data_IF_514220253290
#
_entry.id   IF_514220253290
#
_cell.length_a   1.000
_cell.length_b   1.000
_cell.length_c   1.000
_cell.angle_alpha   90.00
_cell.angle_beta   90.00
_cell.angle_gamma   90.00
#
_symmetry.space_group_name_H-M   'P 1'
#
loop_
_entity.id
_entity.type
_entity.pdbx_description
1 polymer ?
#
# COMPACT_ATOMS: atom_id res chain seq x y z
N UNK A 1 2.40 -41.42 -2.86
CA UNK A 1 3.30 -39.99 -3.08
C UNK A 1 2.31 -38.60 -2.77
N UNK A 2 2.97 -38.27 -2.01
CA UNK A 2 2.61 -36.66 -1.47
C UNK A 2 3.22 -35.70 -2.61
N UNK A 3 2.67 -35.22 -3.42
CA UNK A 3 3.30 -34.34 -4.42
C UNK A 3 3.60 -33.24 -2.79
N UNK A 4 4.96 -32.78 -3.81
CA UNK A 4 5.74 -31.87 -2.68
C UNK A 4 4.35 -30.15 -2.96
N UNK A 5 4.01 -29.71 -1.71
CA UNK A 5 3.38 -28.65 -2.07
C UNK A 5 4.03 -27.64 -2.93
N UNK A 6 3.43 -26.97 -4.40
CA UNK A 6 4.55 -25.84 -4.79
C UNK A 6 4.19 -24.60 -4.12
N UNK A 7 5.56 -24.37 -3.90
CA UNK A 7 5.57 -23.01 -3.10
C UNK A 7 5.39 -21.95 -4.34
N UNK A 8 4.71 -20.48 -4.35
CA UNK A 8 4.59 -19.63 -5.13
C UNK A 8 5.81 -18.22 -4.51
N UNK A 9 6.66 -17.40 -4.68
CA UNK A 9 7.02 -16.73 -4.83
C UNK A 9 6.47 -15.76 -5.50
N UNK A 10 6.48 -15.74 -6.30
CA UNK A 10 5.54 -14.44 -7.01
C UNK A 10 4.17 -14.82 -7.55
N UNK A 11 3.21 -13.78 -7.05
CA UNK A 11 1.87 -13.88 -7.87
C UNK A 11 1.47 -12.40 -8.19
N UNK A 12 1.49 -12.88 -9.03
CA UNK A 12 0.54 -11.26 -9.86
C UNK A 12 -0.85 -11.84 -10.77
N UNK A 13 -1.86 -10.52 -10.23
CA UNK A 13 -3.28 -10.70 -10.99
C UNK A 13 -2.91 -9.08 -11.97
N UNK A 14 -2.71 -9.11 -12.47
CA UNK A 14 -2.80 -7.87 -13.48
C UNK A 14 -4.47 -7.73 -13.88
N UNK A 15 -5.68 -6.73 -14.32
CA UNK A 15 -6.51 -6.49 -14.54
C UNK A 15 -7.69 -7.31 -15.13
N UNK A 16 -8.35 -8.17 -14.85
CA UNK A 16 -9.09 -9.02 -15.09
C UNK A 16 -10.16 -7.51 -16.00
N UNK A 17 -10.35 -8.30 -17.40
CA UNK A 17 -11.63 -7.72 -18.06
C UNK A 17 -13.07 -7.31 -17.62
N UNK A 18 -13.06 -7.88 -16.18
CA UNK A 18 -14.47 -8.13 -15.79
C UNK A 18 -14.20 -7.43 -13.89
N UNK A 19 -14.80 -6.29 -13.48
CA UNK A 19 -14.92 -6.21 -12.20
C UNK A 19 -15.78 -7.04 -11.37
N UNK A 20 -14.92 -8.62 -11.10
CA UNK A 20 -15.59 -9.10 -10.45
C UNK A 20 -15.96 -8.42 -9.19
N UNK A 21 -17.54 -9.71 -8.91
CA UNK A 21 -18.27 -9.20 -7.65
C UNK A 21 -17.85 -9.49 -6.26
N UNK A 22 -17.01 -10.91 -6.35
CA UNK A 22 -16.29 -11.09 -5.05
C UNK A 22 -14.94 -10.30 -4.95
N UNK A 23 -14.54 -9.04 -5.90
CA UNK A 23 -13.00 -8.87 -6.08
C UNK A 23 -11.90 -10.28 -5.78
N UNK A 24 -10.68 -9.76 -5.87
CA UNK A 24 -9.97 -10.79 -6.27
C UNK A 24 -9.65 -11.62 -4.64
N UNK A 25 -10.26 -11.60 -3.90
CA UNK A 25 -10.44 -12.45 -2.72
C UNK A 25 -9.46 -13.89 -2.95
N UNK A 26 -10.27 -14.62 -3.68
CA UNK A 26 -9.67 -15.98 -3.72
C UNK A 26 -8.33 -16.12 -4.50
N UNK A 27 -8.29 -15.10 -5.25
CA UNK A 27 -6.75 -15.30 -5.59
C UNK A 27 -5.59 -14.79 -4.69
N UNK A 28 -5.75 -14.11 -3.47
CA UNK A 28 -5.10 -13.30 -2.29
C UNK A 28 -5.00 -14.22 -1.15
N UNK A 29 -6.20 -14.88 -0.84
CA UNK A 29 -6.44 -16.15 -0.14
C UNK A 29 -5.06 -17.39 -0.73
N UNK A 30 -5.19 -17.37 -1.43
CA UNK A 30 -4.67 -19.13 -2.59
C UNK A 30 -3.11 -18.31 -2.34
N UNK A 31 -2.59 -17.33 -2.87
CA UNK A 31 -1.38 -16.29 -2.73
C UNK A 31 -0.97 -16.68 -1.20
N UNK A 32 -1.74 -16.31 -0.60
CA UNK A 32 -0.81 -16.30 1.03
C UNK A 32 -1.00 -17.78 1.83
N UNK A 33 -2.22 -18.06 0.96
CA UNK A 33 -1.38 -20.19 1.74
C UNK A 33 -0.44 -20.72 1.03
N UNK A 34 0.06 -20.51 -0.14
CA UNK A 34 1.17 -20.66 -0.43
C UNK A 34 2.14 -20.42 -0.23
N UNK A 35 2.56 -18.96 0.99
CA UNK A 35 3.52 -18.57 1.51
C UNK A 35 4.03 -17.52 0.02
N UNK A 36 3.51 -16.86 0.05
CA UNK A 36 4.14 -16.03 -1.27
C UNK A 36 4.56 -14.71 -0.63
N UNK A 37 5.89 -14.33 -1.27
CA UNK A 37 6.18 -13.35 -1.12
C UNK A 37 6.55 -12.01 -1.64
N UNK A 38 6.34 -12.13 -3.05
CA UNK A 38 5.96 -10.63 -3.97
C UNK A 38 4.55 -10.82 -4.42
N UNK A 39 3.08 -10.11 -4.06
CA UNK A 39 2.09 -10.10 -3.85
C UNK A 39 2.07 -8.18 -4.80
N UNK A 40 1.33 -8.84 -5.85
CA UNK A 40 0.76 -7.66 -6.77
C UNK A 40 0.08 -7.92 -7.36
N UNK A 41 -1.05 -6.99 -7.29
CA UNK A 41 -2.66 -7.31 -7.13
C UNK A 41 -3.39 -5.89 -7.63
N UNK A 42 -3.95 -5.73 -8.76
CA UNK A 42 -4.97 -4.74 -9.55
C UNK A 42 -6.03 -5.40 -9.12
N UNK A 43 -7.38 -4.80 -7.63
CA UNK A 43 -8.22 -4.62 -7.12
C UNK A 43 -9.51 -3.12 -7.77
N UNK A 44 -10.46 -3.63 -8.03
CA UNK A 44 -11.60 -2.70 -8.22
C UNK A 44 -12.37 -2.71 -6.73
N UNK A 45 -12.35 -3.40 -5.91
CA UNK A 45 -12.94 -3.23 -4.25
C UNK A 45 -11.92 -3.75 -3.37
N UNK A 46 -11.60 -3.01 -2.54
CA UNK A 46 -11.32 -3.71 -1.01
C UNK A 46 -12.05 -4.64 0.01
N UNK A 47 -11.59 -5.79 -0.17
CA UNK A 47 -12.26 -6.78 0.73
C UNK A 47 -11.87 -6.51 2.23
N UNK A 48 -12.75 -5.91 3.21
CA UNK A 48 -11.95 -5.92 4.77
C UNK A 48 -11.59 -7.70 5.02
N UNK A 49 -12.15 -8.20 5.05
CA UNK A 49 -11.66 -9.85 5.65
C UNK A 49 -10.54 -10.20 4.66
N UNK A 50 -10.05 -9.79 3.49
CA UNK A 50 -8.97 -10.73 3.25
C UNK A 50 -7.35 -9.43 3.42
N UNK A 51 -8.31 -8.06 3.46
CA UNK A 51 -7.11 -7.35 3.74
C UNK A 51 -6.54 -7.50 5.31
N UNK A 52 -6.96 -8.00 6.47
CA UNK A 52 -6.56 -8.64 7.36
C UNK A 52 -5.26 -9.83 7.76
N UNK A 53 -6.03 -10.67 6.79
CA UNK A 53 -4.68 -11.40 6.56
C UNK A 53 -3.15 -11.44 5.92
N UNK A 54 -3.44 -10.38 5.10
CA UNK A 54 -2.53 -10.18 3.75
C UNK A 54 -1.57 -9.04 4.59
N UNK A 55 -2.44 -7.95 5.72
CA UNK A 55 -1.38 -7.51 6.50
C UNK A 55 -1.08 -7.37 7.54
N UNK A 56 -1.12 -8.89 7.86
CA UNK A 56 -0.27 -9.87 8.55
C UNK A 56 0.38 -10.92 8.65
N UNK A 57 0.80 -11.02 6.80
CA UNK A 57 1.48 -12.23 5.99
C UNK A 57 2.75 -11.79 6.45
N UNK A 58 3.69 -12.59 7.50
CA UNK A 58 5.19 -12.51 7.33
C UNK A 58 5.72 -12.98 6.43
N UNK A 59 5.45 -13.60 5.35
CA UNK A 59 6.28 -14.22 4.01
C UNK A 59 6.30 -13.10 3.36
N UNK A 60 5.64 -11.87 3.29
CA UNK A 60 5.72 -10.75 2.15
C UNK A 60 6.97 -9.79 2.56
N UNK A 61 7.30 -9.94 1.10
CA UNK A 61 8.70 -9.18 0.78
C UNK A 61 7.94 -8.34 0.41
N UNK A 62 7.96 -8.01 -1.21
CA UNK A 62 7.24 -6.97 -1.58
C UNK A 62 5.44 -7.23 -1.90
N UNK A 63 5.44 -5.62 -1.54
CA UNK A 63 3.44 -6.09 -1.79
C UNK A 63 2.87 -4.53 -2.88
N UNK A 64 2.44 -5.20 -3.90
CA UNK A 64 2.09 -3.51 -4.73
C UNK A 64 0.78 -3.94 -4.98
N UNK A 65 -0.47 -2.94 -4.16
CA UNK A 65 -2.09 -2.96 -4.91
C UNK A 65 -2.51 -1.84 -5.29
N UNK A 66 -2.80 -2.04 -6.28
CA UNK A 66 -3.39 -1.43 -7.25
C UNK A 66 -4.91 -1.33 -7.04
N UNK A 67 -5.89 -0.27 -6.59
CA UNK A 67 -6.97 -0.37 -6.25
C UNK A 67 -7.77 1.29 -6.68
N UNK A 68 -8.24 0.72 -7.59
CA UNK A 68 -9.53 2.29 -7.82
C UNK A 68 -10.71 2.26 -7.06
N UNK A 69 -10.81 2.39 -5.80
CA UNK A 69 -11.46 2.63 -4.87
C UNK A 69 -10.86 2.89 -3.66
N UNK A 70 -11.83 4.02 -2.51
CA UNK A 70 -11.22 3.75 -1.59
C UNK A 70 -10.68 2.82 -0.97
N UNK A 71 -9.26 3.22 -0.30
CA UNK A 71 -8.20 2.24 0.20
C UNK A 71 -9.04 2.06 2.13
N UNK A 72 -10.07 1.03 2.05
CA UNK A 72 -9.80 0.47 3.71
C UNK A 72 -9.16 -0.55 4.21
N UNK A 73 -8.36 0.01 4.84
CA UNK A 73 -7.55 -0.85 5.65
C UNK A 73 -8.07 -1.15 7.37
N UNK A 74 -7.63 -2.44 7.78
CA UNK A 74 -8.66 -3.04 8.78
C UNK A 74 -8.09 -1.95 10.18
N UNK A 75 -8.35 -1.25 11.04
CA UNK A 75 -8.61 -0.70 12.37
C UNK A 75 -7.14 -0.81 12.76
N UNK A 76 -7.22 -2.74 13.00
CA UNK A 76 -6.50 -3.49 13.76
C UNK A 76 -4.90 -3.53 13.87
N UNK A 77 -4.42 -4.07 13.91
CA UNK A 77 -2.62 -4.52 14.13
C UNK A 77 -1.97 -4.89 12.75
N UNK A 78 -1.29 -4.46 12.59
CA UNK A 78 -0.30 -4.98 11.26
C UNK A 78 0.72 -5.88 11.65
N UNK A 79 1.10 -6.65 10.82
CA UNK A 79 2.48 -7.08 11.33
C UNK A 79 2.97 -7.97 9.78
N UNK A 80 4.05 -7.15 9.47
CA UNK A 80 4.71 -7.51 7.92
C UNK A 80 6.51 -7.38 8.16
N UNK A 81 6.43 -8.38 8.97
CA UNK A 81 8.04 -8.63 9.41
C UNK A 81 8.98 -8.27 8.38
N UNK A 82 8.83 -9.02 7.11
CA UNK A 82 9.65 -9.07 6.53
C UNK A 82 9.42 -7.98 5.09
N UNK A 83 8.71 -7.42 4.92
CA UNK A 83 8.28 -6.61 3.97
C UNK A 83 9.29 -5.31 3.75
N UNK A 84 9.99 -5.19 2.72
CA UNK A 84 10.55 -4.00 2.17
C UNK A 84 10.33 -3.18 1.32
N UNK A 85 9.19 -3.71 0.42
CA UNK A 85 8.71 -2.41 -0.65
C UNK A 85 6.91 -2.89 -0.68
N UNK A 86 6.73 -1.68 -0.02
CA UNK A 86 5.37 -1.46 -0.46
C UNK A 86 5.07 -0.26 -0.90
N UNK A 87 3.61 -0.41 -2.15
CA UNK A 87 3.33 0.01 -3.09
C UNK A 87 1.94 0.26 -3.03
N UNK A 88 0.94 1.43 -2.97
CA UNK A 88 -0.23 1.43 -2.67
C UNK A 88 -0.74 2.92 -3.89
N UNK A 89 -1.19 2.00 -4.93
CA UNK A 89 -1.72 2.93 -6.24
C UNK A 89 -3.05 2.64 -6.58
N UNK A 90 -3.51 3.97 -7.12
CA UNK A 90 -4.29 4.06 -7.82
C UNK A 90 -5.83 4.21 -6.45
N UNK A 91 -5.39 4.38 -5.49
CA UNK A 91 -5.97 4.38 -4.43
C UNK A 91 -6.60 5.96 -3.84
N UNK A 92 -7.93 5.85 -3.56
CA UNK A 92 -8.00 6.74 -2.35
C UNK A 92 -8.29 6.34 -1.18
N UNK A 93 -7.17 7.57 -0.84
CA UNK A 93 -6.77 7.06 0.67
C UNK A 93 -8.06 8.15 1.82
N UNK A 94 -9.01 7.26 2.66
CA UNK A 94 -9.51 7.71 3.10
C UNK A 94 -8.66 8.92 4.44
N UNK A 95 -9.35 9.91 4.88
CA UNK A 95 -9.12 11.06 6.40
C UNK A 95 -8.59 10.20 7.56
N UNK A 96 -8.84 8.88 7.78
CA UNK A 96 -8.60 8.38 9.38
C UNK A 96 -7.26 7.36 8.65
N UNK A 97 -6.70 7.27 7.15
CA UNK A 97 -5.47 5.71 6.78
C UNK A 97 -5.03 5.61 7.62
N UNK A 98 -4.64 4.26 8.14
CA UNK A 98 -4.04 4.54 9.07
C UNK A 98 -2.52 4.18 8.98
N UNK A 99 -1.64 5.05 8.28
CA UNK A 99 -0.24 4.98 7.55
C UNK A 99 0.46 4.80 8.49
N UNK A 100 0.53 5.76 9.63
CA UNK A 100 1.72 5.66 10.65
C UNK A 100 1.37 3.91 11.66
N UNK A 101 0.51 3.74 11.68
CA UNK A 101 0.28 2.05 11.74
C UNK A 101 0.58 1.19 11.26
N UNK A 102 0.28 1.44 9.58
CA UNK A 102 1.18 0.08 8.83
C UNK A 102 2.61 0.55 8.82
N UNK A 103 2.74 1.63 8.29
CA UNK A 103 4.42 1.83 8.50
C UNK A 103 5.26 0.81 9.76
N UNK A 104 4.71 1.27 11.00
CA UNK A 104 5.19 0.79 12.17
C UNK A 104 5.04 -0.86 12.13
N UNK A 105 4.07 -1.67 11.64
CA UNK A 105 3.53 -2.62 11.58
C UNK A 105 4.76 -3.68 10.64
N UNK A 106 5.78 -2.95 9.88
CA UNK A 106 6.47 -3.17 8.53
C UNK A 106 7.98 -2.97 9.37
N UNK A 107 8.84 -3.33 9.71
CA UNK A 107 9.94 -3.12 10.73
C UNK A 107 11.52 -2.74 9.86
N UNK A 108 10.88 -3.56 8.16
CA UNK A 108 11.86 -3.87 7.32
C UNK A 108 11.57 -3.01 6.03
N UNK A 109 10.70 -1.90 5.93
CA UNK A 109 10.15 -1.40 5.05
C UNK A 109 11.52 -0.48 4.33
N UNK A 110 11.84 -0.48 3.53
CA UNK A 110 12.94 0.48 2.71
C UNK A 110 12.37 1.25 1.57
N UNK A 111 11.22 0.97 0.60
CA UNK A 111 10.61 1.70 -0.18
C UNK A 111 9.00 1.84 0.20
N UNK A 112 8.56 2.96 -0.10
CA UNK A 112 7.55 3.29 0.00
C UNK A 112 6.59 4.17 -0.90
N UNK A 113 5.77 3.65 -2.05
CA UNK A 113 5.21 4.30 -2.48
C UNK A 113 3.69 4.41 -2.32
N UNK A 114 3.08 5.75 -2.58
CA UNK A 114 1.78 5.72 -2.29
C UNK A 114 1.24 7.29 -3.51
N UNK A 115 0.51 6.26 -4.51
CA UNK A 115 0.00 7.04 -5.36
C UNK A 115 -1.51 7.12 -5.29
N UNK A 116 -2.17 8.51 -5.58
CA UNK A 116 -3.51 8.05 -4.89
C UNK A 116 -4.32 10.24 -4.58
N UNK A 117 -5.47 9.63 -4.11
CA UNK A 117 -6.13 10.57 -4.38
C UNK A 117 -6.20 10.82 -2.52
N UNK A 118 -5.93 11.50 -1.55
CA UNK A 118 -6.31 11.55 -0.16
C UNK A 118 -7.86 12.64 0.38
N UNK A 119 -8.13 11.93 0.18
CA UNK A 119 -10.23 12.68 1.40
C UNK A 119 -8.82 14.25 2.39
N UNK A 120 -8.99 15.22 2.33
CA UNK A 120 -9.46 15.91 3.29
C UNK A 120 -8.30 16.28 4.18
N UNK A 121 -6.78 15.25 3.69
CA UNK A 121 -6.09 15.30 4.72
C UNK A 121 -4.93 16.61 4.82
N UNK A 122 -5.02 17.13 6.12
CA UNK A 122 -3.93 18.03 6.65
C UNK A 122 -2.81 18.14 6.94
N UNK A 123 -2.71 16.46 7.44
CA UNK A 123 -1.05 16.37 7.45
C UNK A 123 -0.98 14.51 7.03
N UNK A 124 -0.20 14.46 6.39
CA UNK A 124 0.30 12.98 6.38
C UNK A 124 1.68 13.05 7.08
N UNK A 125 1.90 12.31 7.96
CA UNK A 125 2.92 12.23 8.70
C UNK A 125 3.51 11.12 8.62
N UNK A 126 4.89 10.76 8.07
CA UNK A 126 5.89 9.64 7.95
C UNK A 126 7.09 9.23 8.96
N UNK A 127 7.10 8.50 9.87
CA UNK A 127 9.05 8.61 10.63
C UNK A 127 8.96 7.20 10.13
N UNK A 128 10.18 6.49 9.92
CA UNK A 128 10.90 5.11 9.73
C UNK A 128 12.21 5.18 9.33
N UNK A 129 12.74 4.74 10.71
CA UNK A 129 14.86 4.56 10.45
C UNK A 129 14.97 3.72 9.56
N UNK A 130 13.84 3.06 8.67
CA UNK A 130 14.56 1.95 7.51
C UNK A 130 14.39 2.78 6.55
N UNK A 131 12.90 3.46 5.77
CA UNK A 131 12.80 3.60 4.59
C UNK A 131 14.26 4.42 4.27
N UNK A 132 14.52 4.24 2.91
CA UNK A 132 15.21 4.88 1.85
C UNK A 132 14.64 5.47 0.68
N UNK A 133 13.48 4.92 0.06
CA UNK A 133 13.11 5.42 -1.02
C UNK A 133 11.57 6.06 -0.55
N UNK A 134 11.08 7.06 -1.20
CA UNK A 134 9.68 7.67 -0.84
C UNK A 134 9.17 8.14 -2.31
N UNK A 135 8.20 7.70 -2.43
CA UNK A 135 7.22 8.40 -3.18
C UNK A 135 6.19 8.72 -2.88
N UNK A 136 5.86 10.05 -2.99
CA UNK A 136 4.09 10.69 -2.89
C UNK A 136 3.92 10.98 -3.90
N UNK A 137 3.23 10.92 -4.88
CA UNK A 137 2.17 11.29 -6.08
C UNK A 137 0.46 10.94 -5.43
N UNK A 138 0.15 12.68 -5.46
CA UNK A 138 -1.46 12.95 -5.22
C UNK A 138 -1.66 13.66 -6.68
N UNK A 139 -1.33 13.08 -7.91
CA UNK A 139 -1.63 13.76 -9.46
C UNK A 139 -2.74 12.32 -9.93
N UNK A 140 -2.02 11.22 -9.85
CA UNK A 140 -2.78 10.23 -10.41
C UNK A 140 -4.24 9.87 -10.25
N UNK A 141 -4.52 10.53 -9.16
CA UNK A 141 -6.09 10.43 -9.18
C UNK A 141 -7.12 11.46 -9.72
N UNK A 142 -6.94 12.08 -10.63
CA UNK A 142 -7.97 13.11 -11.10
C UNK A 142 -8.11 14.34 -10.80
N UNK A 143 -8.37 15.35 -11.32
CA UNK A 143 -8.15 16.79 -11.10
C UNK A 143 -9.02 17.18 -9.88
N UNK A 144 -8.77 17.51 -8.85
CA UNK A 144 -9.27 17.69 -7.36
C UNK A 144 -8.71 19.15 -7.15
N UNK A 145 -8.98 20.16 -8.01
CA UNK A 145 -8.76 21.50 -7.85
C UNK A 145 -8.61 22.07 -6.80
N UNK A 146 -9.83 21.67 -5.73
CA UNK A 146 -9.82 22.25 -4.53
C UNK A 146 -9.22 22.09 -3.29
N UNK A 147 -8.66 20.95 -3.22
CA UNK A 147 -8.16 20.47 -2.11
C UNK A 147 -7.43 21.05 -1.02
N UNK A 148 -7.54 20.81 0.00
CA UNK A 148 -6.82 21.99 1.15
C UNK A 148 -5.54 21.27 1.05
N UNK A 149 -4.48 22.40 1.33
CA UNK A 149 -3.22 22.12 1.44
C UNK A 149 -2.95 20.91 2.37
N UNK A 150 -2.00 19.94 2.28
CA UNK A 150 -1.72 19.26 3.09
C UNK A 150 -0.21 19.05 3.58
N UNK A 151 -0.26 19.26 4.63
CA UNK A 151 1.26 18.81 5.51
C UNK A 151 1.79 17.79 5.05
N UNK A 152 3.28 17.96 4.78
CA UNK A 152 4.08 16.59 4.48
C UNK A 152 4.59 16.67 6.02
N UNK A 153 4.94 15.91 7.26
CA UNK A 153 6.27 15.46 8.17
C UNK A 153 6.93 14.70 7.63
N UNK A 154 7.82 14.59 7.43
CA UNK A 154 9.10 13.23 7.19
C UNK A 154 10.41 13.43 8.64
N UNK A 155 9.81 12.35 9.40
CA UNK A 155 11.01 11.74 10.08
C UNK A 155 11.84 10.71 9.45
N UNK A 156 12.78 10.76 8.01
CA UNK A 156 13.44 9.73 7.63
C UNK A 156 15.04 9.94 8.07
N UNK A 157 15.48 9.29 8.51
CA UNK A 157 17.09 9.89 8.61
C UNK A 157 17.87 9.11 7.56
N UNK A 158 17.55 8.17 7.09
CA UNK A 158 18.51 7.44 6.39
C UNK A 158 17.47 7.26 5.04
N UNK A 159 17.08 8.40 4.38
CA UNK A 159 15.98 8.63 2.97
C UNK A 159 17.10 8.89 2.35
N UNK A 160 17.37 8.25 1.21
CA UNK A 160 18.31 8.64 -0.15
C UNK A 160 17.58 9.33 -1.27
N UNK A 161 15.87 9.09 -1.17
CA UNK A 161 15.45 9.31 -2.73
C UNK A 161 13.75 9.36 -2.21
N UNK A 162 13.70 10.95 -2.59
CA UNK A 162 12.24 11.47 -2.06
C UNK A 162 12.00 12.08 -3.51
N UNK A 163 10.60 11.20 -4.04
CA UNK A 163 9.45 11.62 -5.40
C UNK A 163 8.42 12.42 -4.42
N UNK A 164 8.35 13.07 -4.74
CA UNK A 164 7.16 14.37 -4.29
C UNK A 164 6.29 14.77 -6.27
N UNK A 165 5.11 14.45 -6.14
CA UNK A 165 4.18 15.17 -7.03
C UNK A 165 3.02 15.57 -6.85
N UNK A 166 2.66 16.83 -6.88
CA UNK A 166 1.77 17.40 -6.71
C UNK A 166 1.25 18.74 -7.43
N UNK A 167 0.27 19.01 -7.48
CA UNK A 167 -0.41 20.06 -8.43
C UNK A 167 -0.44 21.47 -7.64
N UNK A 168 0.02 21.39 -6.42
CA UNK A 168 -0.06 23.16 -5.21
C UNK A 168 1.38 22.91 -4.86
N UNK A 169 2.79 22.71 -5.19
CA UNK A 169 3.91 22.68 -4.68
C UNK A 169 4.29 24.11 -4.20
N UNK A 170 4.03 23.73 -2.79
CA UNK A 170 4.66 24.74 -1.33
C UNK A 170 5.46 23.97 -0.84
N UNK A 171 6.68 23.74 -0.99
CA UNK A 171 7.79 23.10 -0.07
C UNK A 171 8.10 24.14 0.91
N UNK A 172 7.77 24.36 2.06
CA UNK A 172 8.30 24.84 3.13
C UNK A 172 9.01 24.18 4.18
N UNK A 173 10.33 24.37 3.97
CA UNK A 173 11.57 24.04 4.65
C UNK A 173 11.98 23.90 6.17
#
# INVERSE_FOLDING_TARGET
MLCKPTKINKFCLNRAKSPDVNGNKSWIEFALLKGVSELDIFTYRFNSSVTQQLFMCATLVVLKLHAKSEMKLPDESYFLPNLKFLQLEFAKFPVNFPLTRLISGCPMLEDLVLEGGWEDFNVINISSPTLINLTLDFISFGYQYDRPTTDVLLDLPNLLHFNYEDHLAIITA
#
